data_IF_389600073091
#
_entry.id   IF_389600073091
#
_cell.length_a   1.000
_cell.length_b   1.000
_cell.length_c   1.000
_cell.angle_alpha   90.00
_cell.angle_beta   90.00
_cell.angle_gamma   90.00
#
_symmetry.space_group_name_H-M   'P 1'
#
loop_
_entity.id
_entity.type
_entity.pdbx_description
1 polymer ?
#
# COMPACT_ATOMS: atom_id res chain seq x y z
N UNK A 1 14.02 -9.40 -5.74
CA UNK A 1 13.54 -9.94 -4.27
C UNK A 1 12.47 -11.14 -4.65
N UNK A 2 11.56 -10.98 -5.18
CA UNK A 2 9.74 -12.17 -4.95
C UNK A 2 10.40 -12.53 -6.65
N UNK A 3 10.92 -12.49 -7.22
CA UNK A 3 10.99 -13.29 -8.46
C UNK A 3 12.15 -14.12 -8.03
N UNK A 4 13.33 -13.84 -7.49
CA UNK A 4 14.22 -14.45 -6.99
C UNK A 4 14.09 -15.38 -6.29
N UNK A 5 12.90 -15.02 -5.41
CA UNK A 5 12.75 -16.10 -4.43
C UNK A 5 11.50 -17.46 -5.09
N UNK A 6 11.01 -16.82 -5.53
CA UNK A 6 10.23 -17.73 -6.65
C UNK A 6 11.38 -18.27 -7.97
N UNK A 7 12.15 -18.00 -8.64
CA UNK A 7 13.10 -18.51 -9.75
C UNK A 7 14.31 -19.76 -8.57
N UNK A 8 14.44 -19.58 -7.22
CA UNK A 8 15.22 -20.42 -6.55
C UNK A 8 14.63 -21.28 -5.87
N UNK A 9 13.13 -21.31 -5.64
CA UNK A 9 11.95 -22.38 -5.09
C UNK A 9 11.68 -23.49 -6.23
N UNK A 10 11.37 -22.93 -7.41
CA UNK A 10 11.10 -23.73 -8.57
C UNK A 10 12.22 -24.48 -9.15
N UNK A 11 13.78 -24.25 -8.74
CA UNK A 11 14.76 -24.44 -9.62
C UNK A 11 15.56 -25.37 -8.18
N UNK A 12 14.67 -25.51 -7.51
CA UNK A 12 16.01 -25.82 -5.66
C UNK A 12 17.57 -25.20 -6.05
N UNK A 13 17.07 -24.23 -5.59
CA UNK A 13 18.54 -23.29 -6.04
C UNK A 13 19.18 -23.32 -6.90
N UNK A 14 19.45 -23.91 -8.11
CA UNK A 14 20.06 -24.43 -8.89
C UNK A 14 19.97 -22.90 -10.13
N UNK A 15 18.96 -22.32 -9.84
CA UNK A 15 19.53 -20.61 -10.72
C UNK A 15 18.87 -19.50 -9.89
N UNK A 16 18.94 -18.57 -9.87
CA UNK A 16 18.65 -16.81 -9.13
C UNK A 16 18.70 -16.01 -10.57
N UNK A 17 17.63 -14.87 -9.46
CA UNK A 17 17.98 -13.78 -10.68
C UNK A 17 18.53 -12.98 -11.31
N UNK A 18 20.29 -13.89 -10.54
CA UNK A 18 21.41 -13.35 -11.61
C UNK A 18 21.73 -14.11 -12.62
N UNK A 19 21.27 -15.20 -12.78
CA UNK A 19 21.34 -16.25 -13.93
C UNK A 19 20.54 -15.25 -14.99
N UNK A 20 19.06 -14.84 -14.38
CA UNK A 20 18.36 -14.81 -15.69
C UNK A 20 19.09 -13.25 -15.93
N UNK A 21 19.89 -12.38 -15.18
CA UNK A 21 20.05 -10.89 -15.38
C UNK A 21 21.92 -11.04 -16.67
N UNK A 22 22.27 -11.86 -16.43
CA UNK A 22 23.58 -12.27 -16.74
C UNK A 22 23.37 -12.88 -18.53
N UNK A 23 22.12 -14.20 -18.66
CA UNK A 23 21.25 -14.23 -19.56
C UNK A 23 20.38 -13.05 -20.34
N UNK A 24 20.03 -12.29 -20.13
CA UNK A 24 19.71 -11.25 -20.87
C UNK A 24 21.02 -10.31 -21.33
N UNK A 25 21.58 -9.82 -20.49
CA UNK A 25 23.03 -9.38 -20.64
C UNK A 25 23.48 -9.66 -21.89
N UNK A 26 23.83 -11.42 -21.73
CA UNK A 26 24.58 -11.84 -22.83
C UNK A 26 23.42 -11.88 -24.23
N UNK A 27 22.27 -12.20 -24.15
CA UNK A 27 21.87 -12.49 -25.28
C UNK A 27 21.60 -11.43 -26.19
N UNK A 28 20.91 -9.87 -25.24
CA UNK A 28 20.51 -8.92 -25.89
C UNK A 28 21.07 -7.94 -26.17
N UNK A 29 22.39 -7.79 -24.96
CA UNK A 29 23.33 -6.87 -25.34
C UNK A 29 24.30 -7.29 -25.88
N UNK A 30 24.61 -8.01 -25.40
CA UNK A 30 26.06 -8.61 -26.04
C UNK A 30 26.72 -8.97 -27.38
N UNK A 31 25.27 -10.12 -27.83
CA UNK A 31 24.60 -10.60 -28.99
C UNK A 31 23.88 -9.79 -30.05
N UNK A 32 23.16 -9.28 -29.66
CA UNK A 32 22.08 -8.67 -30.34
C UNK A 32 22.23 -6.80 -30.63
N UNK A 33 23.04 -6.84 -29.12
CA UNK A 33 23.05 -5.06 -29.17
C UNK A 33 21.88 -4.37 -28.96
N UNK A 34 21.38 -4.95 -28.59
CA UNK A 34 20.03 -3.89 -27.87
C UNK A 34 19.57 -4.51 -26.58
N UNK A 35 18.74 -3.57 -26.33
CA UNK A 35 17.52 -4.05 -24.63
C UNK A 35 16.82 -4.93 -24.87
N UNK A 36 16.36 -5.30 -24.12
CA UNK A 36 14.79 -6.67 -24.27
C UNK A 36 13.64 -5.99 -23.70
N UNK A 37 13.02 -6.77 -24.55
CA UNK A 37 11.66 -6.51 -23.88
C UNK A 37 10.53 -6.74 -23.09
N UNK A 38 9.61 -6.43 -22.13
CA UNK A 38 9.25 -6.78 -21.27
C UNK A 38 8.40 -8.74 -21.67
N UNK A 39 8.14 -8.84 -23.10
CA UNK A 39 8.24 -10.15 -23.40
C UNK A 39 8.77 -11.12 -23.34
N UNK A 40 10.06 -10.64 -23.57
CA UNK A 40 11.59 -11.29 -23.77
C UNK A 40 12.17 -11.54 -22.24
N UNK A 41 11.69 -10.40 -21.63
CA UNK A 41 12.66 -10.49 -19.83
C UNK A 41 11.72 -11.85 -19.44
N UNK A 42 9.83 -11.72 -19.36
CA UNK A 42 9.14 -12.85 -18.79
C UNK A 42 9.60 -14.24 -19.65
N UNK A 43 9.82 -14.48 -21.06
CA UNK A 43 10.68 -15.62 -21.33
C UNK A 43 11.40 -16.24 -21.07
N UNK A 44 12.41 -15.08 -20.95
CA UNK A 44 14.19 -15.55 -20.04
C UNK A 44 13.52 -16.02 -18.85
N UNK A 45 12.71 -15.37 -18.40
CA UNK A 45 13.01 -15.50 -16.55
C UNK A 45 11.69 -17.03 -16.62
N UNK A 46 10.86 -17.62 -17.27
CA UNK A 46 9.50 -18.51 -17.25
C UNK A 46 10.71 -19.80 -18.19
N UNK A 47 11.60 -19.72 -18.71
CA UNK A 47 13.08 -20.62 -18.71
C UNK A 47 13.91 -20.74 -18.37
N UNK A 48 14.26 -19.68 -17.45
CA UNK A 48 15.22 -19.95 -16.27
C UNK A 48 14.50 -20.91 -15.22
N UNK A 49 13.34 -20.81 -14.71
CA UNK A 49 12.27 -20.82 -13.65
C UNK A 49 12.12 -22.41 -14.13
N UNK A 50 11.86 -23.22 -15.39
CA UNK A 50 11.37 -24.29 -15.81
C UNK A 50 10.14 -24.12 -15.69
N UNK A 51 9.06 -23.12 -15.53
CA UNK A 51 7.79 -22.64 -15.26
C UNK A 51 6.93 -21.48 -15.57
N UNK A 52 5.67 -21.82 -16.04
CA UNK A 52 4.87 -20.46 -15.77
C UNK A 52 5.06 -19.92 -14.64
N UNK A 53 5.98 -18.25 -15.48
CA UNK A 53 5.54 -16.80 -14.29
C UNK A 53 4.25 -16.41 -14.31
N UNK A 54 2.89 -16.60 -15.21
CA UNK A 54 1.81 -15.95 -15.41
C UNK A 54 1.58 -15.73 -13.71
N UNK A 55 1.31 -16.09 -13.00
CA UNK A 55 0.92 -16.02 -11.67
C UNK A 55 1.61 -14.32 -11.17
N UNK A 56 2.67 -14.78 -11.58
CA UNK A 56 3.58 -13.74 -10.86
C UNK A 56 3.77 -12.06 -11.46
N UNK A 57 3.14 -12.19 -12.60
CA UNK A 57 3.59 -11.10 -13.80
C UNK A 57 2.12 -10.78 -13.82
N UNK A 58 1.42 -11.38 -13.31
CA UNK A 58 -0.05 -10.41 -12.88
C UNK A 58 -0.56 -9.84 -11.87
N UNK A 59 0.82 -9.45 -10.61
CA UNK A 59 0.91 -8.47 -10.11
C UNK A 59 1.52 -7.00 -11.09
N UNK A 60 1.71 -7.44 -12.02
CA UNK A 60 2.66 -6.39 -12.37
C UNK A 60 1.41 -5.33 -13.46
N UNK A 61 0.43 -6.07 -13.83
CA UNK A 61 -0.10 -5.90 -14.64
C UNK A 61 -2.13 -5.55 -14.24
N UNK A 62 -2.21 -6.07 -12.80
CA UNK A 62 -3.15 -5.81 -12.25
C UNK A 62 -3.14 -5.14 -11.03
N UNK A 63 -4.55 -5.02 -10.10
CA UNK A 63 -4.37 -4.62 -8.80
C UNK A 63 -4.30 -5.96 -7.83
N UNK A 64 -3.91 -6.97 -7.98
CA UNK A 64 -4.05 -8.10 -7.51
C UNK A 64 -3.28 -8.04 -6.19
N UNK A 65 -3.43 -8.16 -5.03
CA UNK A 65 -2.86 -8.11 -3.95
C UNK A 65 -1.65 -8.96 -3.98
N UNK A 66 -0.18 -8.75 -3.78
CA UNK A 66 1.15 -9.58 -3.36
C UNK A 66 0.43 -10.42 -2.18
N UNK A 67 1.14 -11.79 -2.82
CA UNK A 67 0.28 -12.85 -1.55
C UNK A 67 2.22 -12.58 -1.03
N UNK A 68 2.32 -12.00 0.11
CA UNK A 68 3.39 -11.87 0.38
C UNK A 68 4.27 -12.88 1.32
N UNK A 69 3.02 -13.79 2.10
CA UNK A 69 3.44 -14.86 2.81
C UNK A 69 3.96 -16.15 1.89
N UNK A 70 3.67 -16.77 0.87
CA UNK A 70 3.61 -17.46 0.00
C UNK A 70 5.47 -17.18 -0.49
N UNK A 71 5.84 -16.00 -1.07
CA UNK A 71 7.24 -15.52 -1.51
C UNK A 71 8.25 -15.85 -0.56
N UNK A 72 7.91 -15.20 0.62
CA UNK A 72 8.93 -15.72 2.13
C UNK A 72 8.73 -16.85 2.22
N UNK A 73 7.58 -17.61 2.29
CA UNK A 73 7.60 -19.05 3.10
C UNK A 73 8.61 -19.87 1.56
N UNK A 74 9.30 -19.25 0.15
CA UNK A 74 10.15 -19.61 -0.57
C UNK A 74 11.54 -19.64 -0.25
N UNK A 75 11.65 -18.77 1.05
CA UNK A 75 12.61 -18.06 1.50
C UNK A 75 13.22 -18.80 2.96
N UNK A 76 12.20 -19.52 3.28
CA UNK A 76 12.34 -20.12 4.71
C UNK A 76 11.80 -19.01 6.06
N UNK A 77 11.26 -17.85 5.48
CA UNK A 77 10.50 -16.66 6.25
C UNK A 77 8.96 -16.98 6.33
N UNK A 78 8.82 -16.29 7.17
CA UNK A 78 7.28 -15.82 7.49
C UNK A 78 7.01 -14.45 7.59
N UNK A 79 6.58 -13.93 7.13
CA UNK A 79 6.00 -12.42 6.84
C UNK A 79 4.56 -12.22 7.88
N UNK A 80 4.54 -11.42 8.92
CA UNK A 80 3.05 -10.80 9.55
C UNK A 80 2.78 -9.90 8.92
N UNK A 81 1.60 -9.69 8.56
CA UNK A 81 1.03 -8.34 7.64
C UNK A 81 -0.73 -8.16 8.58
N UNK A 82 -0.49 -8.70 9.60
CA UNK A 82 -1.19 -8.27 10.43
C UNK A 82 -1.93 -6.92 10.58
N UNK A 83 -2.51 -6.12 10.30
CA UNK A 83 -2.75 -4.69 10.22
C UNK A 83 -3.42 -4.89 12.19
N UNK A 84 -2.60 -3.76 12.92
CA UNK A 84 -3.42 -3.31 14.41
C UNK A 84 -4.32 -2.37 14.35
N UNK A 85 -5.11 -2.46 14.82
CA UNK A 85 -5.77 -1.55 15.19
C UNK A 85 -5.89 0.03 15.96
N UNK A 86 -5.54 0.60 15.60
CA UNK A 86 -5.04 1.93 16.75
C UNK A 86 -6.30 2.44 16.94
N UNK A 87 -6.07 2.69 18.52
CA UNK A 87 -7.20 3.32 19.41
C UNK A 87 -7.57 4.55 19.29
N UNK A 88 -9.00 4.95 19.04
CA UNK A 88 -9.29 6.26 18.77
C UNK A 88 -10.72 6.21 17.30
N UNK A 89 -11.52 7.20 16.79
CA UNK A 89 -11.56 6.85 15.94
C UNK A 89 -10.74 7.11 14.58
N UNK A 90 -10.75 7.43 13.38
CA UNK A 90 -10.04 7.83 12.49
C UNK A 90 -11.14 8.48 11.15
N UNK A 91 -10.62 9.62 11.04
CA UNK A 91 -11.48 10.50 9.43
C UNK A 91 -10.27 10.09 8.48
N UNK A 92 -9.56 9.87 8.09
CA UNK A 92 -8.08 10.12 7.46
C UNK A 92 -8.27 10.72 6.52
N UNK A 93 -8.30 12.04 7.55
CA UNK A 93 -7.06 13.75 7.14
C UNK A 93 -6.45 13.98 7.82
N UNK A 94 -5.32 15.20 7.39
CA UNK A 94 -4.88 15.50 7.85
C UNK A 94 -4.94 16.81 7.53
N UNK A 95 -4.39 17.86 8.62
CA UNK A 95 -4.93 19.32 8.94
C UNK A 95 -3.90 20.24 9.04
N UNK A 96 -4.12 21.54 9.17
CA UNK A 96 -3.24 22.63 9.72
C UNK A 96 -4.10 23.61 9.90
N UNK A 97 -3.50 24.32 10.76
CA UNK A 97 -4.31 25.81 10.95
C UNK A 97 -3.84 27.04 9.66
N UNK A 98 -4.76 27.70 9.47
CA UNK A 98 -5.00 28.92 8.13
C UNK A 98 -6.14 29.45 8.23
N UNK A 99 -5.69 30.83 8.69
CA UNK A 99 -6.39 31.84 9.48
C UNK A 99 -7.23 31.77 10.11
N UNK A 100 -8.54 31.44 10.26
CA UNK A 100 -9.62 30.83 10.51
C UNK A 100 -10.29 29.83 10.19
N UNK A 101 -9.53 28.91 9.66
CA UNK A 101 -9.74 27.59 9.10
C UNK A 101 -9.10 26.80 9.66
N UNK A 102 -9.11 25.48 9.53
CA UNK A 102 -8.16 24.26 9.20
C UNK A 102 -7.99 23.82 7.51
N UNK A 103 -6.97 24.03 7.09
CA UNK A 103 -6.50 23.55 5.67
C UNK A 103 -6.00 21.79 5.39
N UNK A 104 -6.95 21.20 4.50
CA UNK A 104 -6.75 19.67 4.51
C UNK A 104 -5.17 19.73 4.31
N UNK A 105 -4.28 18.96 4.58
CA UNK A 105 -3.10 19.31 3.87
C UNK A 105 -3.26 17.57 3.31
N UNK A 106 -3.67 16.35 3.59
CA UNK A 106 -3.63 15.09 3.28
C UNK A 106 -5.08 14.58 3.47
N UNK A 107 -5.72 13.66 2.67
CA UNK A 107 -6.64 12.61 2.80
C UNK A 107 -6.78 11.45 2.00
N UNK A 108 -6.51 10.13 2.67
CA UNK A 108 -6.17 9.41 2.81
C UNK A 108 -7.33 8.29 1.68
N UNK A 109 -6.80 8.12 0.55
CA UNK A 109 -7.63 7.27 -0.37
C UNK A 109 -8.75 6.09 0.57
N UNK A 110 -10.21 5.71 0.01
CA UNK A 110 -11.05 5.55 0.59
C UNK A 110 -11.56 5.81 2.36
N UNK A 111 -10.85 6.89 3.06
CA UNK A 111 -11.41 6.67 4.18
C UNK A 111 -12.52 7.42 4.15
N UNK A 112 -13.33 7.42 5.54
CA UNK A 112 -14.66 8.22 5.67
C UNK A 112 -14.45 9.54 5.79
N UNK A 113 -13.86 10.41 5.47
CA UNK A 113 -13.20 11.71 5.06
C UNK A 113 -13.24 11.23 3.13
N UNK A 114 -12.52 11.01 2.84
CA UNK A 114 -12.70 10.67 0.94
C UNK A 114 -14.32 10.62 0.54
N UNK A 115 -14.60 9.61 1.82
CA UNK A 115 -16.14 9.17 0.91
C UNK A 115 -17.40 10.16 1.08
N UNK A 116 -16.62 10.60 2.24
CA UNK A 116 -18.21 12.22 2.33
C UNK A 116 -17.44 13.29 1.32
N UNK A 117 -16.67 13.11 0.43
CA UNK A 117 -16.18 14.46 -0.42
C UNK A 117 -15.41 14.85 0.25
N UNK A 118 -14.72 15.07 0.94
CA UNK A 118 -13.44 15.64 1.55
C UNK A 118 -12.37 15.80 0.69
N UNK A 119 -11.53 16.07 0.64
CA UNK A 119 -10.58 16.20 -0.62
C UNK A 119 -9.20 17.28 -0.16
N UNK A 120 -8.15 16.78 -0.52
CA UNK A 120 -6.84 17.52 -0.30
C UNK A 120 -7.01 19.29 -0.78
N UNK A 121 -6.64 20.09 -0.08
CA UNK A 121 -6.84 21.62 -0.33
C UNK A 121 -7.61 22.18 0.11
N UNK A 122 -9.30 21.67 0.62
CA UNK A 122 -10.26 21.89 1.17
C UNK A 122 -9.95 22.60 2.52
N UNK A 123 -10.99 23.61 2.53
CA UNK A 123 -10.78 24.16 3.98
C UNK A 123 -12.03 23.51 5.21
N UNK A 124 -11.93 23.35 6.03
CA UNK A 124 -12.82 22.75 7.45
C UNK A 124 -12.96 23.88 7.75
N UNK A 125 -14.26 24.46 7.90
CA UNK A 125 -15.14 25.67 8.13
C UNK A 125 -15.13 25.37 9.75
N UNK A 126 -16.44 24.53 9.86
CA UNK A 126 -16.80 23.86 11.32
C UNK A 126 -16.74 22.60 11.52
N UNK A 127 -16.77 22.14 12.52
CA UNK A 127 -17.00 21.05 13.40
C UNK A 127 -17.18 20.78 14.26
N UNK A 128 -19.13 20.31 14.29
CA UNK A 128 -19.95 19.81 15.42
C UNK A 128 -20.22 21.27 15.23
N UNK A 129 -20.46 22.27 14.51
CA UNK A 129 -20.80 23.39 14.35
C UNK A 129 -19.81 24.49 15.05
N UNK A 130 -19.11 24.03 15.19
CA UNK A 130 -18.02 24.68 16.37
C UNK A 130 -16.68 25.56 15.19
N UNK A 131 -15.56 26.17 15.20
CA UNK A 131 -14.27 26.94 14.87
C UNK A 131 -13.37 26.18 15.82
N UNK A 132 -12.65 25.49 15.35
CA UNK A 132 -11.12 25.04 16.21
C UNK A 132 -10.36 24.92 15.40
N UNK A 133 -9.02 24.97 16.24
CA UNK A 133 -7.74 24.55 15.54
C UNK A 133 -7.27 23.36 15.15
N UNK A 134 -6.26 23.00 14.61
CA UNK A 134 -6.00 21.71 14.58
C UNK A 134 -5.55 20.55 15.33
N UNK A 135 -4.98 20.95 16.32
CA UNK A 135 -4.78 20.64 17.60
C UNK A 135 -5.52 20.17 18.39
N UNK A 136 -7.52 20.84 18.29
CA UNK A 136 -8.33 20.16 19.37
C UNK A 136 -8.59 19.33 17.59
N UNK A 137 -8.64 19.53 16.99
CA UNK A 137 -9.47 18.83 15.77
C UNK A 137 -8.77 17.30 16.07
N UNK A 138 -7.61 17.28 15.91
CA UNK A 138 -7.08 16.38 16.13
C UNK A 138 -7.16 15.26 17.68
N UNK A 139 -7.66 16.29 18.47
CA UNK A 139 -7.73 15.88 19.93
C UNK A 139 -9.10 15.14 19.95
N UNK A 140 -10.32 15.97 19.22
CA UNK A 140 -11.79 15.34 19.28
C UNK A 140 -11.53 14.34 18.25
N UNK A 141 -11.20 14.18 17.22
CA UNK A 141 -11.54 12.67 16.81
C UNK A 141 -10.30 11.25 17.46
N UNK A 142 -9.41 12.42 17.77
CA UNK A 142 -8.85 10.89 18.84
C UNK A 142 -9.41 10.31 19.92
N UNK A 143 -9.85 11.31 20.52
CA UNK A 143 -10.74 10.92 21.88
C UNK A 143 -12.12 10.25 21.15
N UNK A 144 -12.85 10.35 20.10
CA UNK A 144 -14.23 9.31 19.60
C UNK A 144 -13.49 8.33 19.33
N UNK A 145 -14.79 7.35 19.27
CA UNK A 145 -14.81 5.85 19.32
C UNK A 145 -14.91 5.85 17.26
N UNK A 146 -14.42 4.66 16.83
CA UNK A 146 -15.09 3.91 15.90
C UNK A 146 -16.39 3.90 15.66
N UNK A 147 -17.27 4.77 14.59
CA UNK A 147 -18.72 4.74 14.61
C UNK A 147 -19.08 5.59 15.19
N UNK A 148 -18.53 6.52 15.68
CA UNK A 148 -18.71 8.00 16.19
C UNK A 148 -19.13 8.91 15.61
N UNK A 149 -20.28 9.56 15.42
CA UNK A 149 -20.49 10.90 14.44
C UNK A 149 -19.83 12.10 14.52
N UNK A 150 -19.31 12.65 13.14
CA UNK A 150 -18.73 14.02 13.71
C UNK A 150 -19.63 14.62 12.13
N UNK A 151 -20.17 15.96 12.83
CA UNK A 151 -20.76 17.06 11.30
C UNK A 151 -19.30 17.91 10.79
N UNK A 152 -19.02 17.84 9.88
CA UNK A 152 -18.11 19.01 9.03
C UNK A 152 -18.51 19.66 8.35
N UNK A 153 -18.45 20.85 8.21
CA UNK A 153 -18.64 22.11 7.25
C UNK A 153 -17.27 22.66 6.60
N UNK A 154 -17.03 22.24 5.55
CA UNK A 154 -16.17 22.15 4.27
C UNK A 154 -16.09 22.97 3.03
N UNK A 155 -15.26 23.94 2.33
CA UNK A 155 -15.27 23.97 1.13
C UNK A 155 -15.06 22.84 -0.05
N UNK A 156 -15.84 23.52 -0.84
CA UNK A 156 -15.75 22.74 -2.37
C UNK A 156 -15.76 23.43 -3.28
N UNK A 157 -15.10 23.14 -4.27
CA UNK A 157 -14.72 23.85 -5.72
C UNK A 157 -16.07 24.47 -6.06
N UNK A 158 -17.51 24.21 -5.44
CA UNK A 158 -18.47 25.28 -6.33
C UNK A 158 -19.08 25.72 -4.75
N UNK A 159 -18.54 25.74 -3.67
CA UNK A 159 -19.31 26.75 -2.59
C UNK A 159 -18.60 25.70 -0.86
N UNK A 160 -19.42 25.38 0.19
CA UNK A 160 -19.24 24.95 1.29
C UNK A 160 -20.56 24.23 1.15
N UNK A 161 -19.84 22.89 1.84
CA UNK A 161 -20.69 21.37 1.71
C UNK A 161 -20.80 21.31 3.88
N UNK A 162 -21.82 20.49 4.10
CA UNK A 162 -22.03 20.08 5.41
C UNK A 162 -21.95 18.42 5.26
N UNK A 163 -21.42 17.71 5.80
CA UNK A 163 -21.70 16.60 5.84
C UNK A 163 -21.69 15.27 7.43
N UNK A 164 -22.63 14.85 7.84
CA UNK A 164 -22.19 13.93 8.90
C UNK A 164 -21.15 12.96 8.48
N UNK A 165 -20.33 12.22 8.83
CA UNK A 165 -19.32 11.59 8.80
C UNK A 165 -19.27 10.41 10.16
N UNK A 166 -19.36 9.08 9.45
CA UNK A 166 -19.08 7.82 10.89
C UNK A 166 -17.61 7.91 10.68
N UNK A 167 -16.39 8.45 12.19
CA UNK A 167 -15.67 7.45 12.15
C UNK A 167 -14.74 6.47 11.86
N UNK A 168 -14.03 5.79 11.22
CA UNK A 168 -13.57 4.78 11.08
C UNK A 168 -13.09 3.84 11.76
N UNK A 169 -12.00 2.67 11.98
CA UNK A 169 -11.16 2.34 12.50
C UNK A 169 -9.87 2.54 11.33
N UNK A 170 -8.68 3.57 12.15
CA UNK A 170 -7.48 3.39 11.92
C UNK A 170 -6.43 2.12 11.80
N UNK A 171 -6.40 1.43 10.69
CA UNK A 171 -5.19 0.11 10.87
C UNK A 171 -3.54 0.83 10.22
N UNK A 172 -2.89 0.01 11.31
CA UNK A 172 -1.63 0.12 10.66
C UNK A 172 -0.91 -1.01 10.11
N UNK A 173 -0.49 -1.41 9.70
CA UNK A 173 -0.23 -2.90 9.09
C UNK A 173 1.59 -2.65 9.79
N UNK A 174 2.15 -3.77 10.52
CA UNK A 174 3.27 -3.94 10.84
C UNK A 174 3.57 -4.99 9.90
N UNK A 175 5.44 -5.02 9.53
CA UNK A 175 5.92 -5.90 8.54
C UNK A 175 6.54 -7.09 9.40
N UNK A 176 6.53 -7.96 9.90
CA UNK A 176 7.75 -8.39 10.84
C UNK A 176 7.94 -9.57 10.09
N UNK A 177 9.06 -9.73 9.43
CA UNK A 177 9.69 -10.94 9.30
C UNK A 177 10.56 -11.70 10.08
N UNK A 178 10.24 -13.23 10.16
CA UNK A 178 11.01 -14.06 11.42
C UNK A 178 11.49 -15.39 10.06
N UNK A 179 12.32 -16.01 10.67
CA UNK A 179 12.63 -17.48 10.19
C UNK A 179 11.98 -18.19 10.57
N UNK A 180 11.31 -18.69 9.85
CA UNK A 180 10.53 -20.58 10.68
C UNK A 180 11.61 -21.10 10.85
N UNK A 181 10.84 -21.84 12.10
CA UNK A 181 12.01 -22.74 12.94
C UNK A 181 12.27 -24.34 12.12
N UNK A 182 11.60 -24.47 11.46
CA UNK A 182 11.92 -25.34 10.32
C UNK A 182 11.46 -24.84 8.63
N UNK A 183 12.43 -24.58 8.52
CA UNK A 183 12.00 -24.22 7.05
C UNK A 183 11.89 -25.25 6.24
N UNK A 184 11.39 -25.74 4.93
CA UNK A 184 11.29 -26.73 4.31
C UNK A 184 12.62 -26.38 3.36
N UNK A 185 12.98 -28.39 3.47
CA UNK A 185 14.09 -27.87 2.69
C UNK A 185 13.88 -27.55 0.98
N UNK A 186 14.33 -27.01 0.56
CA UNK A 186 15.03 -26.62 -0.53
C UNK A 186 15.68 -26.99 -1.05
#
# INVERSE_FOLDING_TARGET
MLLDFRIRHETKNKASLDDLMRRLYHTYYKKLGRGFTEDEFRREAEKIAGTSLEDFFDYIYTLKPINYSRYFGYAGLSIDTVSNELPGGWLGIAVRDRNDSLIITNCDWQSPAWNSGLRRRYNVLQVNGNRMNAKAFTELVTASRPGDKITIRFTTATGSKEEEIVLGVKKEASFEIRQVDKPTDL
#
